data_IF_472279445308
#
_entry.id   IF_472279445308
#
_cell.length_a   1.000
_cell.length_b   1.000
_cell.length_c   1.000
_cell.angle_alpha   90.00
_cell.angle_beta   90.00
_cell.angle_gamma   90.00
#
_symmetry.space_group_name_H-M   'P 1'
#
loop_
_entity.id
_entity.type
_entity.pdbx_description
1 polymer ?
#
# COMPACT_ATOMS: atom_id res chain seq x y z
N UNK A 1 -46.80 45.20 60.68
CA UNK A 1 -47.02 43.83 60.46
C UNK A 1 -46.88 43.85 59.15
N UNK A 2 -45.60 43.54 58.68
CA UNK A 2 -45.00 43.28 57.17
C UNK A 2 -43.80 41.37 57.29
N UNK A 3 -44.59 41.16 56.36
CA UNK A 3 -44.25 39.52 56.78
C UNK A 3 -42.76 39.50 55.30
N UNK A 4 -41.83 39.04 55.92
CA UNK A 4 -40.35 39.05 54.71
C UNK A 4 -40.13 37.60 54.64
N UNK A 5 -40.32 37.93 53.00
CA UNK A 5 -40.47 36.66 52.09
C UNK A 5 -38.72 36.02 52.40
N UNK A 6 -38.36 35.20 52.48
CA UNK A 6 -37.08 34.32 52.12
C UNK A 6 -37.31 33.92 50.95
N UNK A 7 -35.69 34.09 50.32
CA UNK A 7 -35.71 33.37 48.72
C UNK A 7 -34.54 32.80 49.25
N UNK A 8 -34.74 31.61 49.22
CA UNK A 8 -34.20 30.42 48.87
C UNK A 8 -33.46 30.14 47.53
N UNK A 9 -31.79 30.29 47.52
CA UNK A 9 -31.26 30.30 46.02
C UNK A 9 -30.72 28.62 46.06
N UNK A 10 -31.44 27.90 45.24
CA UNK A 10 -30.69 26.59 44.64
C UNK A 10 -29.70 26.61 44.11
N UNK A 11 -28.50 26.31 44.38
CA UNK A 11 -27.24 25.99 43.43
C UNK A 11 -27.42 25.08 42.94
N UNK A 12 -27.95 24.90 41.36
CA UNK A 12 -27.77 23.64 41.10
C UNK A 12 -26.02 23.33 40.62
N UNK A 13 -25.64 22.17 41.12
CA UNK A 13 -24.12 21.89 40.86
C UNK A 13 -23.88 20.79 39.63
N UNK A 14 -23.97 21.00 38.68
CA UNK A 14 -23.72 20.77 37.29
C UNK A 14 -22.31 19.72 37.22
N UNK A 15 -22.35 18.42 37.28
CA UNK A 15 -21.69 17.47 37.91
C UNK A 15 -21.31 17.18 36.20
N UNK A 16 -20.39 17.61 35.61
CA UNK A 16 -19.34 17.05 34.25
C UNK A 16 -18.98 16.03 34.44
N UNK A 17 -19.46 14.66 34.26
CA UNK A 17 -18.97 13.44 33.73
C UNK A 17 -18.04 13.48 32.97
N UNK A 18 -16.96 13.59 33.14
CA UNK A 18 -15.61 13.14 32.05
C UNK A 18 -16.00 11.66 31.97
N UNK A 19 -16.45 11.33 31.10
CA UNK A 19 -16.16 9.98 30.40
C UNK A 19 -15.17 9.36 29.66
N UNK A 20 -14.48 8.99 30.62
CA UNK A 20 -12.81 9.00 30.05
C UNK A 20 -12.86 7.62 29.32
N UNK A 21 -12.87 7.80 27.70
CA UNK A 21 -12.97 6.67 26.82
C UNK A 21 -11.97 5.68 27.23
N UNK A 22 -12.36 4.62 27.38
CA UNK A 22 -11.43 3.24 27.77
C UNK A 22 -11.13 3.21 26.02
N UNK A 23 -10.06 3.62 25.44
CA UNK A 23 -9.81 3.17 24.24
C UNK A 23 -8.67 1.48 24.82
N UNK A 24 -9.88 0.70 24.30
CA UNK A 24 -9.30 -0.77 24.24
C UNK A 24 -8.23 -0.82 22.80
N UNK A 25 -6.92 -0.92 23.48
CA UNK A 25 -5.60 -0.87 22.75
C UNK A 25 -5.99 -2.69 22.61
N UNK A 26 -5.87 -3.02 21.16
CA UNK A 26 -6.17 -4.43 20.87
C UNK A 26 -4.68 -4.56 21.08
N UNK A 27 -4.30 -5.69 21.90
CA UNK A 27 -2.99 -6.47 21.84
C UNK A 27 -2.23 -6.46 20.59
N UNK A 28 -0.96 -5.74 20.67
CA UNK A 28 -0.30 -6.03 19.73
C UNK A 28 -0.06 -7.94 18.89
N UNK A 29 -0.64 -7.65 17.16
CA UNK A 29 -0.39 -8.90 16.79
C UNK A 29 0.80 -9.85 17.24
N UNK A 30 0.63 -10.99 17.72
CA UNK A 30 1.68 -11.94 17.90
C UNK A 30 2.48 -11.99 16.35
N UNK A 31 4.13 -12.32 16.07
CA UNK A 31 4.98 -12.73 15.28
C UNK A 31 4.27 -14.10 14.84
N UNK A 32 4.61 -14.18 12.91
CA UNK A 32 3.91 -15.03 12.77
C UNK A 32 4.70 -16.29 12.57
N UNK A 33 4.52 -17.52 12.88
CA UNK A 33 5.40 -19.00 13.16
C UNK A 33 5.85 -18.96 12.05
N UNK A 34 6.74 -19.98 12.52
CA UNK A 34 8.17 -19.85 11.42
C UNK A 34 7.32 -21.00 10.43
N UNK A 35 8.05 -20.77 9.19
CA UNK A 35 7.27 -22.08 7.71
C UNK A 35 6.07 -21.13 7.49
N UNK A 36 5.44 -19.95 7.75
CA UNK A 36 3.98 -19.46 7.03
C UNK A 36 5.05 -18.96 5.85
N UNK A 37 4.43 -18.49 4.61
CA UNK A 37 5.27 -17.74 3.48
C UNK A 37 5.68 -16.22 4.00
N UNK A 38 6.81 -15.87 3.67
CA UNK A 38 6.67 -14.62 4.19
C UNK A 38 7.21 -13.82 5.55
N UNK A 39 7.18 -15.24 6.63
CA UNK A 39 6.75 -14.76 7.84
C UNK A 39 7.73 -13.94 8.66
N UNK A 40 8.94 -14.37 8.18
CA UNK A 40 10.33 -13.75 8.21
C UNK A 40 10.25 -11.86 7.53
N UNK A 41 9.96 -11.67 6.40
CA UNK A 41 9.85 -10.31 6.46
C UNK A 41 8.57 -9.54 7.06
N UNK A 42 7.79 -10.42 7.36
CA UNK A 42 6.37 -10.01 7.72
C UNK A 42 6.63 -9.44 9.68
N UNK A 43 7.36 -10.05 10.17
CA UNK A 43 7.44 -10.25 11.46
C UNK A 43 9.32 -9.26 11.40
N UNK A 44 9.93 -9.17 10.92
CA UNK A 44 10.99 -8.39 10.38
C UNK A 44 10.38 -6.96 10.30
N UNK A 45 8.96 -6.62 9.63
CA UNK A 45 8.52 -5.35 10.05
C UNK A 45 7.55 -4.91 11.03
N UNK A 46 7.39 -6.00 11.83
CA UNK A 46 6.37 -5.19 13.20
C UNK A 46 7.90 -5.54 14.07
N UNK A 47 8.75 -5.72 14.01
CA UNK A 47 9.98 -6.00 15.06
C UNK A 47 10.47 -4.72 15.00
N UNK A 48 10.85 -4.02 13.19
CA UNK A 48 11.43 -2.07 13.47
C UNK A 48 10.26 -1.57 13.24
N UNK A 49 8.81 -1.99 13.63
CA UNK A 49 7.77 -1.05 14.12
C UNK A 49 7.97 -0.39 15.70
N UNK A 50 8.05 -1.86 16.49
CA UNK A 50 7.87 -1.70 17.83
C UNK A 50 8.98 -0.69 18.22
N UNK A 51 10.10 -0.70 17.04
CA UNK A 51 11.67 -0.18 17.83
C UNK A 51 11.33 1.47 17.44
N UNK A 52 10.47 1.70 16.21
CA UNK A 52 10.79 3.20 15.26
C UNK A 52 9.32 3.25 14.44
N UNK A 53 8.29 3.36 15.48
CA UNK A 53 6.93 2.88 14.40
C UNK A 53 6.94 3.96 13.45
N UNK A 54 6.49 3.46 12.17
CA UNK A 54 6.35 4.87 11.32
C UNK A 54 5.17 5.60 11.14
N UNK A 55 4.97 6.53 10.72
CA UNK A 55 4.20 7.69 10.46
C UNK A 55 2.73 7.25 9.96
N UNK A 56 2.04 7.75 10.73
CA UNK A 56 0.29 7.06 11.02
C UNK A 56 -0.29 8.02 9.72
N UNK A 57 -0.74 7.78 8.88
CA UNK A 57 -1.68 8.46 7.53
C UNK A 57 -0.46 8.91 6.39
N UNK A 58 0.66 7.89 6.40
CA UNK A 58 2.12 8.25 5.38
C UNK A 58 0.89 7.41 4.34
N UNK A 59 2.38 7.51 3.34
CA UNK A 59 1.68 6.75 2.10
C UNK A 59 2.39 5.52 2.13
N UNK A 60 1.73 4.86 2.27
CA UNK A 60 2.60 3.14 2.36
C UNK A 60 2.64 2.53 0.48
N UNK A 61 3.54 2.57 0.54
CA UNK A 61 4.27 1.18 -0.40
C UNK A 61 4.42 -0.23 -0.27
N UNK A 62 3.42 -0.51 -0.70
CA UNK A 62 3.52 -2.26 -0.40
C UNK A 62 3.22 -3.39 -1.36
N UNK A 63 3.38 -4.25 -1.66
CA UNK A 63 3.75 -5.38 -3.13
C UNK A 63 4.94 -6.20 -2.85
N UNK A 64 5.75 -6.67 -4.08
CA UNK A 64 6.30 -7.13 -4.43
C UNK A 64 8.16 -6.43 -4.25
N UNK A 65 8.79 -7.74 -4.98
CA UNK A 65 10.65 -7.22 -4.95
C UNK A 65 10.45 -5.64 -5.36
N UNK A 66 10.35 -5.28 -6.27
CA UNK A 66 10.59 -3.55 -6.70
C UNK A 66 10.18 -2.99 -5.90
N UNK A 67 9.82 -3.06 -4.81
CA UNK A 67 9.44 -1.93 -3.98
C UNK A 67 9.92 -2.19 -2.89
N UNK A 68 10.15 -3.45 -2.12
CA UNK A 68 11.37 -3.63 -0.93
C UNK A 68 12.64 -3.90 -1.72
N UNK A 69 12.79 -3.78 -2.93
CA UNK A 69 14.37 -3.18 -3.48
C UNK A 69 14.48 -1.90 -4.20
N UNK A 70 13.23 -0.70 -3.50
CA UNK A 70 13.14 0.56 -3.99
C UNK A 70 13.62 1.13 -2.73
N UNK A 71 15.14 1.24 -2.69
CA UNK A 71 15.60 1.31 -1.10
C UNK A 71 16.24 3.30 -1.40
N UNK A 72 15.70 3.55 -2.01
CA UNK A 72 15.91 5.70 -2.25
C UNK A 72 14.57 5.89 -1.99
N UNK A 73 13.21 5.40 -1.95
CA UNK A 73 12.10 5.16 -1.75
C UNK A 73 11.85 6.70 -1.21
N UNK A 74 12.41 6.63 0.73
CA UNK A 74 12.48 8.04 1.50
C UNK A 74 13.13 8.94 0.95
N UNK A 75 14.37 8.77 0.24
CA UNK A 75 15.15 10.24 -0.57
C UNK A 75 14.14 10.68 -1.79
N UNK A 76 13.69 9.78 -2.54
CA UNK A 76 12.96 10.03 -3.69
C UNK A 76 11.75 10.93 -3.36
N UNK A 77 10.83 10.51 -2.26
CA UNK A 77 10.12 11.45 -1.73
C UNK A 77 10.20 12.49 -0.50
N UNK A 78 10.94 13.23 -0.38
CA UNK A 78 11.62 13.52 0.95
C UNK A 78 10.16 14.07 1.64
N UNK A 79 9.61 15.01 0.91
CA UNK A 79 8.42 15.87 0.89
C UNK A 79 7.47 15.03 1.93
N UNK A 80 7.08 13.74 1.72
CA UNK A 80 6.13 12.87 1.94
C UNK A 80 6.44 11.63 2.39
N UNK A 81 5.08 11.15 3.63
CA UNK A 81 5.56 10.80 4.67
C UNK A 81 5.24 8.91 4.40
N UNK A 82 6.29 8.56 3.49
CA UNK A 82 6.35 7.22 2.56
C UNK A 82 7.16 6.21 3.53
N UNK A 83 6.58 4.84 3.52
CA UNK A 83 6.38 3.69 3.98
C UNK A 83 6.89 2.63 3.14
N UNK A 84 7.93 1.61 3.08
CA UNK A 84 8.12 0.75 2.11
C UNK A 84 7.73 -0.36 3.35
N UNK A 85 6.81 -1.22 2.27
CA UNK A 85 6.20 -2.39 3.35
C UNK A 85 6.56 -3.53 1.39
N UNK A 86 7.32 -3.30 1.22
CA UNK A 86 7.57 -4.44 0.13
C UNK A 86 8.52 -5.74 0.34
N UNK A 87 7.77 -6.75 0.14
CA UNK A 87 8.44 -8.18 0.60
C UNK A 87 8.62 -9.11 -1.11
N UNK A 88 9.68 -10.14 -0.64
CA UNK A 88 10.06 -10.32 -2.00
C UNK A 88 9.69 -11.61 -2.58
N UNK A 89 9.17 -11.43 -4.09
CA UNK A 89 8.68 -12.53 -4.41
C UNK A 89 6.82 -12.89 -4.36
N UNK A 90 6.44 -11.79 -3.66
CA UNK A 90 5.40 -11.70 -3.16
C UNK A 90 4.32 -11.62 -4.50
N UNK A 91 2.91 -12.23 -4.49
CA UNK A 91 1.91 -11.90 -5.12
C UNK A 91 0.91 -11.18 -4.68
N UNK A 92 -0.19 -11.10 -5.60
CA UNK A 92 -1.34 -9.82 -5.19
C UNK A 92 -2.04 -10.34 -3.90
N UNK A 93 -2.25 -11.48 -3.55
CA UNK A 93 -3.37 -12.18 -2.93
C UNK A 93 -2.09 -12.33 -1.13
N UNK A 94 -0.96 -11.93 -1.74
CA UNK A 94 -0.54 -12.31 -0.34
C UNK A 94 -0.24 -10.32 0.73
N UNK A 95 -0.70 -9.75 -0.35
CA UNK A 95 -0.46 -8.48 0.06
C UNK A 95 -2.10 -8.13 1.04
N UNK A 96 -3.05 -8.81 0.65
CA UNK A 96 -4.61 -9.43 0.80
C UNK A 96 -4.01 -10.21 2.98
N UNK A 97 -3.46 -11.51 2.19
CA UNK A 97 -3.32 -12.19 3.55
C UNK A 97 -2.43 -11.64 4.87
N UNK A 98 -1.90 -10.04 4.73
CA UNK A 98 -0.88 -9.69 5.19
C UNK A 98 -1.50 -8.46 5.58
N UNK A 99 -2.41 -7.81 5.31
CA UNK A 99 -3.27 -6.38 4.98
C UNK A 99 -2.92 -6.18 6.66
N UNK A 100 -3.65 -7.03 7.70
CA UNK A 100 -3.59 -6.93 8.91
C UNK A 100 -2.88 -6.49 9.70
N UNK A 101 -1.69 -6.60 9.12
CA UNK A 101 0.23 -6.34 9.74
C UNK A 101 1.27 -5.24 8.86
N UNK A 102 0.52 -5.15 7.38
CA UNK A 102 1.33 -4.44 6.72
C UNK A 102 0.82 -3.12 6.18
N UNK A 103 -0.64 -3.29 6.48
CA UNK A 103 -1.43 -2.12 5.79
C UNK A 103 -2.19 -1.22 6.69
N UNK A 104 -2.91 -2.32 7.92
CA UNK A 104 -3.94 -1.50 8.55
C UNK A 104 -3.59 -0.34 9.71
N UNK A 105 -2.39 -1.31 10.21
CA UNK A 105 -1.48 -1.05 11.22
C UNK A 105 -1.62 0.84 11.28
N UNK A 106 -1.06 0.95 9.88
CA UNK A 106 -0.37 2.54 9.79
C UNK A 106 -1.57 3.39 9.68
N UNK A 107 -2.93 3.06 8.97
CA UNK A 107 -3.99 3.46 8.77
C UNK A 107 -3.49 4.72 7.34
N UNK A 108 -3.11 4.48 6.48
CA UNK A 108 -2.36 5.10 5.69
C UNK A 108 -3.49 5.88 5.02
N UNK A 109 -3.41 7.39 4.31
CA UNK A 109 -4.16 8.18 3.62
C UNK A 109 -3.95 7.83 1.97
N UNK A 110 -2.55 6.97 1.68
CA UNK A 110 -2.93 6.53 0.40
C UNK A 110 -1.89 5.26 0.41
N UNK A 111 -2.25 4.69 -0.25
CA UNK A 111 -1.15 3.13 -0.64
C UNK A 111 -0.95 3.08 -2.38
N UNK A 112 0.95 3.10 -2.34
CA UNK A 112 0.96 2.83 -3.60
C UNK A 112 1.22 1.45 -3.94
N UNK A 113 0.23 0.53 -4.93
CA UNK A 113 0.33 -0.93 -4.44
C UNK A 113 1.24 -1.17 -5.79
N UNK A 114 2.51 -2.48 -5.84
CA UNK A 114 2.81 -2.81 -7.03
C UNK A 114 3.11 -4.38 -6.66
N UNK A 115 2.25 -5.42 -7.37
CA UNK A 115 2.43 -6.58 -7.83
C UNK A 115 1.59 -7.28 -9.00
N UNK A 116 1.90 -8.65 -8.93
CA UNK A 116 1.16 -9.55 -10.33
C UNK A 116 1.69 -9.54 -11.35
N UNK A 117 3.38 -9.86 -11.22
CA UNK A 117 4.34 -9.96 -12.23
C UNK A 117 4.68 -11.53 -11.58
N UNK A 118 4.84 -11.50 -10.42
CA UNK A 118 4.63 -13.11 -9.46
C UNK A 118 3.68 -13.90 -9.63
N UNK A 119 2.47 -13.04 -9.81
CA UNK A 119 0.97 -14.21 -9.90
C UNK A 119 0.87 -14.46 -11.72
N UNK A 120 1.44 -13.95 -12.62
CA UNK A 120 1.57 -14.01 -14.07
C UNK A 120 2.40 -15.36 -14.16
N UNK A 121 3.74 -15.02 -13.43
CA UNK A 121 5.21 -15.85 -13.74
C UNK A 121 4.28 -17.46 -13.04
N UNK A 122 3.62 -17.36 -12.14
CA UNK A 122 3.52 -18.95 -11.52
C UNK A 122 2.20 -19.48 -12.04
N UNK A 123 1.98 -18.92 -13.49
CA UNK A 123 0.73 -19.02 -14.77
C UNK A 123 -0.73 -18.88 -13.70
N UNK A 124 -0.88 -17.87 -13.14
CA UNK A 124 -1.90 -17.12 -12.80
C UNK A 124 -2.76 -16.35 -14.00
N UNK A 125 -4.15 -16.52 -14.33
CA UNK A 125 -4.82 -16.22 -15.37
C UNK A 125 -5.03 -14.26 -14.94
N UNK A 126 -4.92 -13.51 -16.16
CA UNK A 126 -5.23 -11.52 -16.02
C UNK A 126 -6.01 -11.36 -15.15
N UNK A 127 -7.15 -12.54 -15.28
CA UNK A 127 -8.19 -12.28 -14.48
C UNK A 127 -8.35 -12.79 -12.99
N UNK A 128 -7.91 -13.66 -12.83
CA UNK A 128 -7.27 -13.96 -11.16
C UNK A 128 -6.46 -12.73 -10.30
N UNK A 129 -5.21 -11.89 -11.01
CA UNK A 129 -4.51 -10.98 -11.02
C UNK A 129 -5.64 -10.03 -10.18
N UNK A 130 -6.37 -9.65 -10.96
CA UNK A 130 -7.42 -8.59 -11.02
C UNK A 130 -8.14 -8.75 -10.36
N UNK A 131 -9.06 -10.07 -9.52
CA UNK A 131 -10.01 -10.30 -8.80
C UNK A 131 -9.09 -10.49 -7.79
N UNK A 132 -8.00 -10.64 -7.31
CA UNK A 132 -7.15 -10.55 -6.28
C UNK A 132 -6.55 -9.17 -6.05
N UNK A 133 -6.29 -8.25 -6.61
CA UNK A 133 -6.28 -6.81 -6.07
C UNK A 133 -7.47 -6.03 -6.04
N UNK A 134 -8.99 -6.90 -6.76
CA UNK A 134 -9.86 -6.64 -6.42
C UNK A 134 -10.50 -6.60 -4.54
N UNK A 135 -9.60 -8.00 -4.29
CA UNK A 135 -10.07 -8.52 -2.82
C UNK A 135 -8.69 -7.64 -1.81
N UNK A 136 -8.32 -6.94 -2.27
CA UNK A 136 -7.30 -6.22 -1.40
C UNK A 136 -7.80 -4.99 -1.48
N UNK A 137 -8.33 -4.23 -2.70
CA UNK A 137 -9.38 -2.75 -2.21
C UNK A 137 -10.47 -3.42 -1.26
N UNK A 138 -11.16 -4.23 -1.46
CA UNK A 138 -12.59 -4.47 -0.53
C UNK A 138 -12.15 -4.76 1.01
N UNK A 139 -10.97 -5.80 1.32
CA UNK A 139 -10.23 -5.95 2.56
C UNK A 139 -9.66 -4.18 3.12
N UNK A 140 -9.19 -3.46 2.51
CA UNK A 140 -8.51 -2.29 2.93
C UNK A 140 -9.90 -0.94 2.98
N UNK A 141 -10.34 -0.95 1.68
CA UNK A 141 -11.94 -0.25 2.48
C UNK A 141 -12.86 -0.82 3.30
N UNK A 142 -12.78 -1.72 3.34
CA UNK A 142 -13.37 -2.46 4.78
C UNK A 142 -12.93 -1.70 6.04
N UNK A 143 -11.84 -1.37 6.29
CA UNK A 143 -11.70 -0.77 7.74
C UNK A 143 -11.20 0.50 7.54
N UNK A 144 -10.60 0.77 6.61
CA UNK A 144 -10.15 2.20 5.72
C UNK A 144 -10.95 3.01 4.96
N UNK A 145 -12.04 3.23 4.98
CA UNK A 145 -12.85 3.63 3.98
C UNK A 145 -12.60 4.78 2.85
N UNK A 146 -11.80 5.73 3.34
CA UNK A 146 -11.14 6.70 2.82
C UNK A 146 -9.85 7.34 2.25
N UNK A 147 -9.22 5.43 2.49
CA UNK A 147 -7.76 5.44 2.05
C UNK A 147 -7.96 5.30 0.40
N UNK A 148 -7.45 6.17 0.14
CA UNK A 148 -6.88 6.02 -1.56
C UNK A 148 -5.73 5.15 -1.36
N UNK A 149 -6.30 4.02 -3.23
CA UNK A 149 -5.10 3.25 -3.65
C UNK A 149 -4.97 3.61 -5.09
N UNK A 150 -3.56 3.38 -5.24
CA UNK A 150 -2.85 3.54 -6.69
C UNK A 150 -2.39 2.25 -6.90
N UNK A 151 -2.77 1.52 -8.35
CA UNK A 151 -2.01 0.29 -8.58
C UNK A 151 -0.81 0.90 -9.54
N UNK A 152 0.56 0.44 -9.07
CA UNK A 152 1.75 0.69 -10.30
C UNK A 152 1.43 -0.34 -11.36
N UNK A 153 1.47 -0.14 -12.62
CA UNK A 153 0.91 -1.45 -13.87
C UNK A 153 1.89 -2.15 -13.58
N UNK A 154 1.94 -3.32 -13.59
CA UNK A 154 2.65 -4.35 -13.61
C UNK A 154 4.09 -4.19 -15.00
N UNK A 155 4.95 -3.89 -14.30
CA UNK A 155 6.40 -3.45 -15.67
C UNK A 155 6.62 -4.33 -16.39
N UNK A 156 6.89 -4.16 -17.90
CA UNK A 156 7.83 -4.90 -18.43
C UNK A 156 8.83 -5.37 -18.29
N UNK A 157 9.56 -6.68 -18.41
CA UNK A 157 11.14 -6.60 -17.77
C UNK A 157 11.96 -7.61 -19.06
N UNK A 158 12.61 -7.74 -19.53
CA UNK A 158 13.50 -8.64 -20.70
C UNK A 158 13.20 -10.16 -20.22
N UNK A 159 13.33 -10.46 -18.88
CA UNK A 159 13.02 -11.95 -18.12
C UNK A 159 11.93 -12.71 -18.32
N UNK A 160 10.87 -12.04 -18.53
CA UNK A 160 9.63 -12.23 -18.08
C UNK A 160 8.88 -11.30 -19.75
N UNK A 161 9.34 -11.15 -21.18
CA UNK A 161 8.43 -10.53 -21.98
C UNK A 161 7.52 -11.67 -22.85
N UNK A 162 8.20 -13.27 -22.65
CA UNK A 162 7.29 -13.87 -22.96
C UNK A 162 5.62 -14.32 -22.19
N UNK A 163 5.78 -13.21 -21.78
CA UNK A 163 4.14 -12.79 -20.83
C UNK A 163 3.78 -11.80 -20.83
N UNK A 164 3.58 -11.12 -21.72
CA UNK A 164 3.40 -9.23 -21.98
C UNK A 164 2.47 -9.30 -22.31
N UNK A 165 1.69 -10.82 -23.06
CA UNK A 165 0.16 -10.33 -23.62
C UNK A 165 -0.91 -10.27 -22.16
N UNK A 166 -0.42 -11.12 -21.57
CA UNK A 166 -0.86 -11.69 -20.13
C UNK A 166 -0.88 -9.97 -18.93
N UNK A 167 0.12 -9.85 -18.98
CA UNK A 167 0.62 -8.22 -18.35
C UNK A 167 -0.05 -7.36 -19.07
N UNK A 168 -0.36 -6.83 -20.36
CA UNK A 168 -0.57 -6.16 -20.42
C UNK A 168 -2.76 -6.27 -20.19
N UNK A 169 -3.15 -7.42 -20.39
CA UNK A 169 -4.38 -7.54 -19.95
C UNK A 169 -4.93 -7.61 -18.43
N UNK A 170 -3.90 -8.31 -17.71
CA UNK A 170 -3.88 -8.04 -16.49
C UNK A 170 -3.60 -6.36 -15.78
N UNK A 171 -3.32 -5.51 -16.26
CA UNK A 171 -3.06 -3.87 -16.75
C UNK A 171 -4.80 -3.43 -17.25
N UNK A 172 -4.96 -3.60 -18.11
CA UNK A 172 -6.07 -3.50 -18.34
C UNK A 172 -7.10 -3.80 -17.35
N UNK A 173 -7.65 -4.45 -17.45
CA UNK A 173 -8.45 -5.09 -16.44
C UNK A 173 -8.30 -4.13 -15.10
N UNK A 174 -7.32 -3.81 -14.59
CA UNK A 174 -6.97 -3.14 -12.85
C UNK A 174 -7.23 -1.81 -13.67
N UNK A 175 -6.75 -1.21 -14.35
CA UNK A 175 -7.11 0.52 -14.91
C UNK A 175 -8.55 0.53 -15.32
N UNK A 176 -9.00 -0.28 -16.05
CA UNK A 176 -10.35 0.20 -16.43
C UNK A 176 -11.29 0.16 -14.25
N UNK A 177 -11.05 -0.74 -13.55
CA UNK A 177 -11.67 -0.92 -12.82
C UNK A 177 -11.24 0.49 -11.59
N UNK A 178 -10.05 0.81 -11.89
CA UNK A 178 -9.62 2.11 -10.84
C UNK A 178 -10.20 3.42 -11.05
N UNK A 179 -10.81 3.31 -12.78
CA UNK A 179 -12.09 4.46 -12.87
C UNK A 179 -13.17 4.33 -12.47
N UNK A 180 -13.59 3.21 -12.16
CA UNK A 180 -14.83 3.19 -11.27
C UNK A 180 -15.07 3.73 -9.88
N UNK A 181 -14.11 4.47 -8.95
CA UNK A 181 -14.09 4.59 -8.05
C UNK A 181 -13.06 5.63 -7.77
N UNK A 182 -13.39 7.08 -7.39
CA UNK A 182 -12.22 8.40 -7.22
C UNK A 182 -11.32 7.90 -6.06
N UNK A 183 -11.70 6.65 -5.61
CA UNK A 183 -10.58 6.55 -4.28
C UNK A 183 -9.29 5.87 -4.81
N UNK A 184 -9.19 5.30 -6.36
CA UNK A 184 -8.87 4.07 -6.88
C UNK A 184 -7.58 5.27 -7.93
N UNK A 185 -6.95 4.76 -8.17
CA UNK A 185 -6.06 5.45 -9.48
C UNK A 185 -5.24 4.21 -9.90
N UNK A 186 -4.63 4.36 -11.36
CA UNK A 186 -3.73 3.72 -12.04
C UNK A 186 -2.14 4.24 -12.24
N UNK A 187 -1.04 3.57 -11.84
CA UNK A 187 0.16 4.61 -12.22
C UNK A 187 0.60 3.68 -13.41
N UNK A 188 0.44 4.40 -14.51
CA UNK A 188 0.98 3.84 -15.77
C UNK A 188 2.47 3.63 -15.73
N UNK A 189 3.16 2.83 -15.34
CA UNK A 189 4.79 2.79 -15.85
C UNK A 189 4.92 2.39 -17.18
N UNK A 190 4.36 1.58 -17.22
CA UNK A 190 4.72 0.51 -18.43
C UNK A 190 5.23 0.92 -19.96
N UNK A 191 4.70 1.80 -20.48
CA UNK A 191 5.14 2.44 -21.77
C UNK A 191 6.59 3.61 -21.88
N UNK A 192 6.87 4.26 -19.79
CA UNK A 192 7.82 4.46 -20.02
C UNK A 192 9.40 3.79 -19.90
N UNK A 193 8.72 2.52 -19.71
CA UNK A 193 9.98 1.32 -19.35
C UNK A 193 10.07 0.75 -21.25
N UNK A 194 9.59 0.97 -22.16
CA UNK A 194 10.03 0.58 -23.35
C UNK A 194 10.48 1.36 -24.23
N UNK A 195 11.45 0.53 -24.81
CA UNK A 195 12.44 1.37 -25.82
C UNK A 195 11.60 1.57 -27.37
N UNK A 196 12.17 2.08 -28.15
CA UNK A 196 12.16 2.06 -29.49
C UNK A 196 11.05 1.11 -30.54
N UNK A 197 11.43 -0.10 -29.91
CA UNK A 197 11.26 -1.12 -30.96
C UNK A 197 9.97 -2.19 -29.80
N UNK A 198 9.00 -1.33 -29.22
CA UNK A 198 8.17 -1.66 -27.94
C UNK A 198 8.84 -2.64 -27.04
N UNK A 199 10.36 -3.05 -26.96
CA UNK A 199 10.45 -3.82 -25.98
C UNK A 199 11.12 -3.24 -24.76
N UNK A 200 10.96 -3.94 -23.27
CA UNK A 200 12.20 -3.64 -22.18
C UNK A 200 13.43 -3.02 -22.59
N UNK A 201 13.55 -2.11 -22.12
CA UNK A 201 14.83 -1.25 -22.19
C UNK A 201 15.66 -1.97 -21.31
N UNK A 202 16.93 -2.71 -22.15
CA UNK A 202 17.60 -3.90 -21.19
C UNK A 202 18.29 -2.63 -20.12
N UNK A 203 19.08 -1.65 -19.90
CA UNK A 203 19.89 -0.66 -19.71
C UNK A 203 19.15 -0.31 -18.17
N UNK A 204 18.09 -0.41 -18.08
CA UNK A 204 17.42 -0.21 -16.84
C UNK A 204 17.09 -1.23 -15.80
N UNK A 205 17.88 -2.78 -16.19
CA UNK A 205 17.13 -3.92 -15.33
C UNK A 205 19.28 -3.82 -15.11
N UNK A 206 18.99 -4.83 -13.92
CA UNK A 206 20.35 -5.49 -13.51
C UNK A 206 20.55 -6.75 -14.20
N UNK A 207 21.60 -7.73 -13.90
CA UNK A 207 22.37 -8.76 -14.48
C UNK A 207 20.65 -10.00 -15.22
N UNK A 208 19.91 -10.10 -13.71
CA UNK A 208 18.93 -11.06 -13.40
C UNK A 208 17.80 -10.19 -14.83
N UNK A 209 17.88 -9.50 -15.41
CA UNK A 209 17.05 -8.72 -16.27
C UNK A 209 15.16 -8.70 -15.64
N UNK A 210 15.20 -8.98 -14.67
CA UNK A 210 13.71 -8.88 -13.70
C UNK A 210 13.55 -7.34 -12.91
N UNK A 211 14.89 -6.97 -12.13
CA UNK A 211 14.65 -5.98 -10.99
C UNK A 211 15.62 -4.94 -11.50
N UNK A 212 15.08 -3.94 -11.22
CA UNK A 212 15.15 -2.11 -11.67
C UNK A 212 16.58 -2.11 -11.14
N UNK A 213 17.63 -1.75 -11.85
CA UNK A 213 18.69 -0.66 -11.63
C UNK A 213 18.33 0.65 -10.84
N UNK A 214 19.14 1.35 -10.93
CA UNK A 214 18.54 2.81 -10.49
C UNK A 214 18.14 3.86 -11.39
N UNK A 215 18.60 3.65 -12.92
CA UNK A 215 17.62 4.21 -13.93
C UNK A 215 16.57 3.60 -13.73
N UNK A 216 16.27 2.02 -13.73
CA UNK A 216 15.01 2.05 -13.77
C UNK A 216 14.07 2.84 -12.44
N UNK A 217 14.69 3.19 -11.25
CA UNK A 217 14.22 3.31 -9.76
C UNK A 217 13.65 5.33 -10.95
N UNK A 218 14.67 6.03 -11.41
CA UNK A 218 14.18 7.31 -12.05
C UNK A 218 13.17 7.33 -12.40
N UNK A 219 12.73 6.50 -13.64
CA UNK A 219 11.36 5.90 -14.33
C UNK A 219 10.30 6.43 -13.19
N UNK A 220 10.58 5.33 -12.52
CA UNK A 220 9.50 5.12 -11.30
C UNK A 220 8.92 6.00 -10.55
N UNK A 221 10.59 7.08 -10.32
CA UNK A 221 9.93 8.01 -9.33
C UNK A 221 9.63 9.13 -10.01
N UNK A 222 9.95 9.48 -10.65
CA UNK A 222 9.17 10.28 -11.87
C UNK A 222 7.67 10.15 -12.15
N UNK A 223 7.31 9.03 -12.85
CA UNK A 223 5.85 8.48 -13.38
C UNK A 223 4.66 8.26 -11.64
N UNK A 224 5.64 7.86 -10.75
CA UNK A 224 4.86 7.94 -9.32
C UNK A 224 4.60 9.03 -8.55
N UNK A 225 6.12 10.02 -8.53
CA UNK A 225 5.61 11.57 -8.09
C UNK A 225 4.70 12.52 -8.87
N UNK A 226 4.94 12.27 -10.29
CA UNK A 226 3.61 13.10 -11.09
C UNK A 226 2.05 12.43 -10.68
N UNK A 227 2.24 11.43 -10.12
CA UNK A 227 0.74 10.83 -10.05
C UNK A 227 0.29 11.40 -8.27
N UNK A 228 1.32 11.34 -7.32
CA UNK A 228 0.99 11.58 -5.73
C UNK A 228 1.31 13.06 -5.52
N UNK A 229 1.44 13.75 -6.64
CA UNK A 229 1.25 15.35 -6.68
C UNK A 229 -0.61 15.96 -7.34
N UNK A 230 -1.32 14.91 -7.30
CA UNK A 230 -2.11 15.55 -8.16
C UNK A 230 -3.60 15.23 -6.82
#
# INVERSE_FOLDING_TARGET
>A
MIAGRTRCCSVLLLACLFALGCRSTLPAPQPLEAGRPFAKEINEFMASDASNPPPRRGILFVGSSSIRLWKTLAADFPDLPVINRGFGGSQVIDSVNYADRIVLPYAPQHIVMYAGGNDINAKKSPAQVFADFQSFVATVHRHLPRTRISYISIAPNPARWAQVRDVREANRLIETFTRTDARLGFINVFPHMLGPDDKPRTEIFVDDRLHMNPRGYEIWKKVVGEHLRR
#
